data_IF_558353730508
#
_entry.id   IF_558353730508
#
_cell.length_a   1.000
_cell.length_b   1.000
_cell.length_c   1.000
_cell.angle_alpha   90.00
_cell.angle_beta   90.00
_cell.angle_gamma   90.00
#
_symmetry.space_group_name_H-M   'P 1'
#
loop_
_entity.id
_entity.type
_entity.pdbx_description
1 polymer ?
#
# COMPACT_ATOMS: atom_id res chain seq x y z
N UNK A 1 12.64 -10.96 20.07
CA UNK A 1 12.30 -9.61 19.26
C UNK A 1 13.16 -8.53 19.81
N UNK A 2 13.93 -7.71 19.40
CA UNK A 2 14.01 -7.07 20.02
C UNK A 2 13.41 -5.79 20.09
N UNK A 3 13.11 -5.22 21.02
CA UNK A 3 12.44 -3.89 21.15
C UNK A 3 12.34 -2.48 19.96
N UNK A 4 13.33 -2.62 19.22
CA UNK A 4 13.98 -1.71 18.33
C UNK A 4 12.89 -2.15 17.32
N UNK A 5 12.20 -3.22 16.91
CA UNK A 5 11.98 -3.57 16.06
C UNK A 5 10.26 -3.18 16.57
N UNK A 6 9.86 -3.21 17.02
CA UNK A 6 8.51 -2.99 17.47
C UNK A 6 7.91 -1.45 17.12
N UNK A 7 9.14 -0.71 17.57
CA UNK A 7 8.92 0.79 17.99
C UNK A 7 9.03 1.19 15.79
N UNK A 8 10.27 0.58 15.06
CA UNK A 8 10.31 0.91 14.29
C UNK A 8 8.56 0.54 12.94
N UNK A 9 8.25 -0.79 13.38
CA UNK A 9 7.02 -1.09 13.03
C UNK A 9 6.03 -0.33 13.02
N UNK A 10 5.49 0.20 14.12
CA UNK A 10 4.99 1.44 15.04
C UNK A 10 5.24 2.72 14.37
N UNK A 11 6.53 3.23 13.86
CA UNK A 11 6.42 4.35 13.52
C UNK A 11 6.39 4.47 11.68
N UNK A 12 6.65 3.35 11.04
CA UNK A 12 6.46 3.11 9.89
C UNK A 12 4.92 2.70 9.50
N UNK A 13 4.00 2.30 10.62
CA UNK A 13 2.63 2.36 10.12
C UNK A 13 1.76 3.51 11.10
N UNK A 14 2.57 4.32 11.75
CA UNK A 14 1.79 5.06 11.96
C UNK A 14 1.86 6.63 11.13
N UNK A 15 3.04 6.93 10.82
CA UNK A 15 3.42 8.00 9.78
C UNK A 15 3.04 7.31 8.16
N UNK A 16 2.77 5.64 7.56
CA UNK A 16 2.32 5.75 6.61
C UNK A 16 0.73 5.75 6.62
N UNK A 17 0.24 5.42 7.64
CA UNK A 17 -1.28 5.59 7.85
C UNK A 17 -1.27 6.79 7.91
N UNK A 18 -1.08 8.00 8.47
CA UNK A 18 -0.86 9.28 8.19
C UNK A 18 -0.97 9.88 6.65
N UNK A 19 -0.48 9.36 6.12
CA UNK A 19 0.01 9.48 4.69
C UNK A 19 -1.11 9.47 3.87
N UNK A 20 -1.71 7.82 4.34
CA UNK A 20 -2.75 7.23 3.54
C UNK A 20 -3.94 8.53 3.83
N UNK A 21 -4.28 8.62 5.01
CA UNK A 21 -5.15 9.31 5.13
C UNK A 21 -4.69 10.87 4.72
N UNK A 22 -3.56 11.55 3.72
CA UNK A 22 -3.74 12.91 3.00
C UNK A 22 -3.93 12.24 1.30
N UNK A 23 -2.80 11.88 1.55
CA UNK A 23 -3.18 11.14 -0.02
C UNK A 23 -4.37 9.53 -0.73
N UNK A 24 -4.36 9.04 0.18
CA UNK A 24 -4.66 8.01 -0.01
C UNK A 24 -3.89 6.57 -0.72
N UNK A 25 -2.54 6.66 -0.17
CA UNK A 25 -1.57 5.90 -0.45
C UNK A 25 -0.36 6.06 0.93
N UNK A 26 0.74 5.33 1.04
CA UNK A 26 1.72 5.21 2.09
C UNK A 26 1.75 4.43 3.28
N UNK A 27 0.89 4.04 3.70
CA UNK A 27 0.93 2.79 4.73
C UNK A 27 1.04 1.45 4.18
N UNK A 28 0.93 0.59 3.41
CA UNK A 28 1.37 -0.17 2.38
C UNK A 28 2.94 -0.40 2.08
N UNK A 29 3.00 1.14 1.64
CA UNK A 29 4.62 0.96 0.86
C UNK A 29 5.47 1.36 2.11
N UNK A 30 5.55 1.97 3.18
CA UNK A 30 5.96 1.83 4.42
C UNK A 30 6.28 0.59 5.05
N UNK A 31 4.95 0.13 5.53
CA UNK A 31 4.71 -1.22 6.25
C UNK A 31 5.48 -2.38 5.73
N UNK A 32 5.19 -2.47 4.62
CA UNK A 32 5.34 -3.98 3.95
C UNK A 32 6.66 -4.34 4.26
N UNK A 33 7.40 -3.77 3.65
CA UNK A 33 9.04 -3.73 3.62
C UNK A 33 9.42 -4.27 4.92
N UNK A 34 8.73 -3.19 6.25
CA UNK A 34 9.27 -3.51 6.97
C UNK A 34 8.74 -4.76 7.78
N UNK A 35 7.50 -5.08 7.72
CA UNK A 35 7.03 -6.29 8.25
C UNK A 35 8.16 -7.00 7.41
N UNK A 36 8.01 -7.62 6.07
CA UNK A 36 8.51 -8.76 5.82
C UNK A 36 10.39 -9.01 5.71
N UNK A 37 11.10 -8.27 6.45
CA UNK A 37 12.56 -8.29 7.22
C UNK A 37 11.96 -9.19 7.47
N UNK A 38 11.25 -9.03 8.75
CA UNK A 38 11.15 -10.02 9.93
C UNK A 38 10.07 -11.31 10.08
N UNK A 39 9.08 -10.91 8.81
CA UNK A 39 8.21 -11.81 8.56
C UNK A 39 8.22 -12.37 7.22
N UNK A 40 7.47 -13.06 6.70
CA UNK A 40 6.82 -13.56 5.14
C UNK A 40 6.15 -12.61 4.54
N UNK A 41 6.34 -12.85 2.95
CA UNK A 41 5.50 -11.53 2.06
C UNK A 41 4.06 -12.10 2.76
N UNK A 42 3.41 -12.84 2.89
CA UNK A 42 2.34 -13.51 2.72
C UNK A 42 1.50 -13.12 4.41
N UNK A 43 2.39 -13.46 5.24
CA UNK A 43 2.40 -12.51 6.78
C UNK A 43 1.98 -11.26 6.73
N UNK A 44 3.01 -10.68 6.09
CA UNK A 44 3.06 -8.79 6.09
C UNK A 44 1.64 -8.96 5.11
N UNK A 45 1.19 -9.26 3.85
CA UNK A 45 -0.10 -8.91 3.47
C UNK A 45 -1.41 -9.52 4.59
N UNK A 46 -1.19 -10.22 5.23
CA UNK A 46 -2.22 -10.86 6.24
C UNK A 46 -2.38 -9.64 7.28
N UNK A 47 -1.49 -9.24 7.57
CA UNK A 47 -1.62 -8.33 8.71
C UNK A 47 -1.48 -6.91 8.57
N UNK A 48 -1.20 -6.55 7.65
CA UNK A 48 -1.14 -4.91 6.59
C UNK A 48 -2.93 -4.96 6.09
N UNK A 49 -3.57 -6.17 6.08
CA UNK A 49 -5.16 -5.68 4.89
C UNK A 49 -5.69 -5.57 5.46
N UNK A 50 -5.77 -6.05 6.96
CA UNK A 50 -6.88 -5.65 7.72
C UNK A 50 -7.22 -4.01 8.23
N UNK A 51 -6.25 -3.07 8.89
CA UNK A 51 -5.87 -2.32 9.24
C UNK A 51 -5.69 -1.01 8.54
N UNK A 52 -5.71 -1.65 6.84
CA UNK A 52 -5.50 -1.34 5.51
C UNK A 52 -7.19 -1.02 5.03
N UNK A 53 -8.39 -2.33 5.31
CA UNK A 53 -9.52 -2.24 5.24
C UNK A 53 -10.05 -1.08 5.81
N UNK A 54 -9.90 -1.14 7.42
CA UNK A 54 -10.03 -0.17 8.24
C UNK A 54 -10.70 1.02 7.95
N UNK A 55 -9.35 1.44 7.33
CA UNK A 55 -8.77 2.70 7.25
C UNK A 55 -9.16 3.18 6.02
N UNK A 56 -9.34 2.54 4.83
CA UNK A 56 -9.90 2.48 3.91
C UNK A 56 -11.99 2.87 4.25
N UNK A 57 -11.88 1.90 4.69
CA UNK A 57 -14.10 2.11 4.96
C UNK A 57 -14.59 3.28 5.27
N UNK A 58 -12.98 4.10 6.85
CA UNK A 58 -13.01 5.33 7.06
C UNK A 58 -12.79 6.41 5.99
N UNK A 59 -11.95 6.17 4.78
CA UNK A 59 -12.31 6.84 4.30
C UNK A 59 -13.43 7.25 3.07
N UNK A 60 -13.50 5.82 2.84
CA UNK A 60 -14.79 5.81 1.78
C UNK A 60 -15.99 6.85 2.13
N UNK A 61 -16.07 6.88 3.39
CA UNK A 61 -17.06 6.85 4.49
C UNK A 61 -17.09 8.59 4.91
N UNK A 62 -15.57 8.85 4.97
CA UNK A 62 -15.68 10.50 4.85
C UNK A 62 -15.56 11.14 3.67
N UNK A 63 -15.58 10.41 2.35
CA UNK A 63 -15.87 10.93 1.25
C UNK A 63 -16.93 10.52 0.34
N UNK A 64 -17.94 9.94 1.51
CA UNK A 64 -19.22 9.73 0.91
C UNK A 64 -20.13 10.23 -0.19
N UNK A 65 -20.21 11.57 0.05
CA UNK A 65 -20.45 12.31 -0.88
C UNK A 65 -20.42 12.01 -1.91
N UNK A 66 -19.25 11.69 -2.55
CA UNK A 66 -19.12 11.50 -4.00
C UNK A 66 -19.72 10.09 -4.02
N UNK A 67 -20.48 9.12 -3.51
CA UNK A 67 -20.94 8.60 -3.90
C UNK A 67 -22.07 8.41 -4.97
N UNK A 68 -23.15 9.67 -5.28
CA UNK A 68 -23.63 10.10 -6.09
C UNK A 68 -23.31 9.83 -7.29
N UNK A 69 -21.74 10.34 -7.84
CA UNK A 69 -20.82 10.13 -8.84
C UNK A 69 -20.89 8.36 -9.80
N UNK A 70 -20.63 7.61 -8.73
CA UNK A 70 -21.43 6.11 -8.95
C UNK A 70 -19.72 5.42 -8.95
N UNK A 71 -19.72 4.45 -9.46
CA UNK A 71 -18.28 3.68 -9.34
C UNK A 71 -18.48 2.79 -11.21
N UNK A 72 -19.73 2.80 -11.91
CA UNK A 72 -19.83 1.90 -13.24
C UNK A 72 -18.71 2.28 -13.59
N UNK A 73 -17.49 3.70 -14.23
CA UNK A 73 -16.55 3.61 -15.06
C UNK A 73 -15.69 2.99 -14.40
N UNK A 74 -15.32 2.93 -13.18
CA UNK A 74 -14.03 1.86 -13.08
C UNK A 74 -14.42 0.40 -12.79
N UNK A 75 -15.85 -0.20 -13.25
CA UNK A 75 -15.76 -1.58 -12.99
C UNK A 75 -14.93 -2.42 -13.91
N UNK A 76 -14.35 -1.68 -15.15
CA UNK A 76 -13.31 -2.59 -15.59
C UNK A 76 -12.35 -2.84 -14.77
N UNK A 77 -11.66 -1.70 -14.18
CA UNK A 77 -10.68 -1.50 -13.49
C UNK A 77 -10.69 -2.31 -12.35
N UNK A 78 -11.78 -2.61 -11.28
CA UNK A 78 -12.16 -3.47 -9.84
C UNK A 78 -12.17 -4.65 -10.98
N UNK A 79 -12.65 -5.16 -11.45
CA UNK A 79 -13.20 -6.46 -12.45
C UNK A 79 -11.30 -6.94 -12.46
N UNK A 80 -10.18 -6.18 -13.56
CA UNK A 80 -9.41 -6.95 -14.20
C UNK A 80 -8.43 -6.91 -12.34
N UNK A 81 -8.31 -5.90 -11.33
CA UNK A 81 -8.11 -5.90 -10.25
C UNK A 81 -7.98 -7.30 -9.68
N UNK A 82 -9.21 -7.71 -9.49
CA UNK A 82 -9.53 -9.17 -8.96
C UNK A 82 -8.29 -10.16 -9.66
N UNK A 83 -8.45 -10.13 -10.86
CA UNK A 83 -8.12 -11.56 -11.67
C UNK A 83 -6.19 -10.79 -11.69
N UNK A 84 -5.97 -9.87 -11.41
CA UNK A 84 -4.72 -9.71 -10.89
C UNK A 84 -4.30 -9.93 -9.98
N UNK A 85 -5.08 -9.77 -8.64
CA UNK A 85 -5.02 -10.26 -7.32
C UNK A 85 -4.88 -11.55 -7.18
N UNK A 86 -6.17 -12.30 -8.07
CA UNK A 86 -5.60 -13.77 -7.93
C UNK A 86 -4.39 -14.58 -8.54
N UNK A 87 -4.15 -14.12 -9.51
CA UNK A 87 -2.65 -14.17 -10.20
C UNK A 87 -1.32 -13.81 -9.01
N UNK A 88 -1.54 -12.54 -8.87
CA UNK A 88 -0.42 -12.52 -7.84
C UNK A 88 -0.42 -13.60 -7.00
N UNK A 89 -1.15 -13.36 -5.68
CA UNK A 89 -1.42 -14.29 -5.00
C UNK A 89 -1.03 -15.76 -4.91
N UNK A 90 -1.39 -16.49 -6.07
CA UNK A 90 -0.97 -17.40 -6.61
C UNK A 90 0.69 -17.66 -6.89
N UNK A 91 1.12 -16.22 -7.92
CA UNK A 91 2.60 -16.33 -7.46
C UNK A 91 3.02 -16.45 -5.88
N UNK A 92 2.75 -15.43 -5.28
CA UNK A 92 3.05 -15.61 -4.02
C UNK A 92 3.44 -17.09 -3.23
N UNK A 93 2.01 -17.58 -3.35
CA UNK A 93 1.54 -18.44 -2.24
C UNK A 93 2.46 -19.99 -3.21
N UNK A 94 2.79 -20.14 -3.72
CA UNK A 94 3.83 -21.20 -4.74
C UNK A 94 5.08 -21.09 -5.38
N UNK A 95 6.01 -19.70 -4.98
CA UNK A 95 7.34 -19.25 -5.12
C UNK A 95 7.80 -19.18 -3.98
N UNK A 96 8.85 -19.57 -4.03
CA UNK A 96 10.11 -19.62 -2.59
C UNK A 96 9.87 -18.46 -2.43
N UNK A 97 9.71 -18.11 -0.90
CA UNK A 97 9.75 -16.90 -0.01
C UNK A 97 10.76 -15.83 0.14
N UNK A 98 12.20 -16.20 -0.11
CA UNK A 98 13.10 -16.24 -0.59
C UNK A 98 13.37 -14.62 -1.65
N UNK A 99 12.52 -15.53 -3.07
CA UNK A 99 12.57 -14.72 -4.07
C UNK A 99 11.51 -14.12 -3.94
N UNK A 100 10.39 -14.02 -3.74
CA UNK A 100 9.37 -13.06 -3.35
C UNK A 100 9.80 -11.79 -2.61
N UNK A 101 10.84 -11.85 -1.49
CA UNK A 101 11.58 -10.76 -0.77
C UNK A 101 12.33 -10.28 -1.79
N UNK A 102 13.20 -10.79 -2.34
CA UNK A 102 13.58 -10.13 -3.49
C UNK A 102 13.35 -9.16 -4.41
N UNK A 103 11.97 -9.78 -5.07
CA UNK A 103 11.07 -9.13 -5.92
C UNK A 103 11.14 -7.95 -5.76
N UNK A 104 10.31 -7.80 -4.15
CA UNK A 104 10.00 -6.93 -3.50
C UNK A 104 11.02 -5.46 -3.26
N UNK A 105 12.23 -6.08 -3.22
CA UNK A 105 13.17 -5.34 -3.19
C UNK A 105 13.69 -4.52 -3.90
N UNK A 106 13.28 -5.28 -5.10
CA UNK A 106 14.21 -4.73 -6.48
C UNK A 106 13.12 -3.98 -6.80
N UNK A 107 11.67 -4.42 -6.83
CA UNK A 107 10.75 -3.35 -7.21
C UNK A 107 10.55 -1.79 -6.54
N UNK A 108 10.94 -1.78 -5.14
CA UNK A 108 11.57 -0.94 -4.26
C UNK A 108 12.60 0.28 -5.07
N UNK A 109 13.54 -0.55 -5.44
CA UNK A 109 14.96 0.31 -5.93
C UNK A 109 14.04 0.74 -7.40
N UNK A 110 13.59 -0.33 -8.12
CA UNK A 110 13.11 0.36 -9.81
C UNK A 110 11.85 1.73 -9.11
N UNK A 111 11.14 1.48 -8.16
CA UNK A 111 9.98 2.69 -7.91
C UNK A 111 11.16 3.77 -6.98
N UNK A 112 12.25 3.96 -6.19
CA UNK A 112 13.19 4.90 -6.19
C UNK A 112 13.77 5.75 -7.32
N UNK A 113 14.25 4.73 -8.37
CA UNK A 113 14.67 5.12 -9.40
C UNK A 113 14.17 5.71 -10.32
N UNK A 114 12.78 5.05 -10.73
CA UNK A 114 11.65 6.09 -11.76
C UNK A 114 10.90 7.57 -10.96
N UNK A 115 11.09 7.51 -9.83
CA UNK A 115 10.32 8.42 -8.82
C UNK A 115 11.37 9.88 -9.13
N UNK A 116 12.78 9.10 -9.41
CA UNK A 116 13.98 10.50 -10.11
C UNK A 116 13.84 10.97 -11.26
N UNK A 117 13.23 9.89 -11.58
CA UNK A 117 13.46 9.75 -13.47
C UNK A 117 12.12 10.64 -13.82
N UNK A 118 11.17 10.89 -13.08
CA UNK A 118 9.73 11.40 -13.98
C UNK A 118 9.93 13.36 -14.03
N UNK A 119 10.05 13.52 -14.99
CA UNK A 119 9.22 14.70 -15.51
C UNK A 119 7.82 14.57 -15.76
N UNK A 120 6.72 15.45 -14.99
CA UNK A 120 5.49 15.22 -15.33
C UNK A 120 5.30 15.38 -16.72
N UNK A 121 5.05 14.13 -17.18
CA UNK A 121 4.13 13.52 -18.27
C UNK A 121 2.44 13.70 -17.88
N UNK A 122 1.76 14.61 -18.69
CA UNK A 122 0.76 14.02 -18.83
C UNK A 122 0.42 12.88 -18.78
N UNK A 123 -0.81 12.57 -18.07
CA UNK A 123 -1.33 10.80 -18.16
C UNK A 123 -2.15 11.15 -19.33
N UNK A 124 -2.00 9.60 -19.80
CA UNK A 124 -2.84 9.42 -21.34
C UNK A 124 -4.30 9.54 -20.93
N UNK A 125 -5.09 9.96 -22.04
CA UNK A 125 -6.37 9.71 -21.51
C UNK A 125 -7.10 8.33 -21.35
N UNK A 126 -8.59 8.56 -20.78
CA UNK A 126 -9.06 7.22 -20.06
C UNK A 126 -9.24 6.52 -21.41
N UNK A 127 -9.28 4.97 -21.42
CA UNK A 127 -9.67 3.98 -22.34
C UNK A 127 -9.84 2.71 -21.79
N UNK A 128 -10.99 1.74 -21.73
CA UNK A 128 -11.32 0.83 -21.75
C UNK A 128 -9.56 -0.20 -21.37
N UNK A 129 -9.02 0.05 -22.34
CA UNK A 129 -7.33 -0.63 -21.88
C UNK A 129 -6.26 -0.70 -21.22
N UNK A 130 -6.37 0.89 -20.91
CA UNK A 130 -6.25 1.49 -19.69
C UNK A 130 -6.63 0.98 -18.44
N UNK A 131 -7.93 1.20 -18.17
CA UNK A 131 -8.48 1.02 -17.56
C UNK A 131 -8.11 -0.54 -16.92
N UNK A 132 -8.34 -1.74 -17.52
CA UNK A 132 -8.14 -2.99 -17.51
C UNK A 132 -6.42 -3.55 -17.50
N UNK A 133 -5.92 -2.86 -17.92
CA UNK A 133 -4.20 -2.68 -18.07
C UNK A 133 -3.90 -2.45 -16.27
N UNK A 134 -3.96 -1.21 -16.43
CA UNK A 134 -4.12 -0.25 -14.94
C UNK A 134 -4.53 -1.31 -13.36
N UNK A 135 -5.64 -2.06 -13.87
CA UNK A 135 -6.65 -2.74 -12.87
C UNK A 135 -6.00 -4.07 -12.52
N UNK A 136 -5.37 -4.63 -13.81
CA UNK A 136 -4.55 -6.06 -13.47
C UNK A 136 -3.00 -5.83 -13.00
N UNK A 137 -2.34 -4.62 -13.08
CA UNK A 137 -1.15 -4.66 -12.37
C UNK A 137 -1.52 -4.26 -10.88
N UNK A 138 -2.75 -3.29 -10.31
CA UNK A 138 -2.43 -3.33 -9.18
C UNK A 138 -2.80 -4.53 -8.52
N UNK A 139 -4.18 -4.79 -9.03
CA UNK A 139 -4.10 -6.48 -8.56
C UNK A 139 -2.60 -7.25 -8.23
N UNK A 140 -1.82 -7.30 -9.25
CA UNK A 140 -0.96 -8.19 -9.44
C UNK A 140 -0.24 -7.72 -8.09
N UNK A 141 0.00 -6.66 -8.45
CA UNK A 141 1.12 -5.80 -7.17
C UNK A 141 0.42 -6.22 -5.32
N UNK A 142 -0.97 -6.09 -5.17
CA UNK A 142 -1.84 -6.57 -3.91
C UNK A 142 -0.58 -8.19 -3.86
N UNK A 143 -1.23 -8.66 -4.60
CA UNK A 143 -0.86 -10.48 -4.52
C UNK A 143 0.46 -10.68 -4.25
N UNK A 144 1.24 -9.82 -4.59
CA UNK A 144 2.77 -10.32 -4.74
C UNK A 144 3.46 -9.62 -3.79
N UNK A 145 3.52 -8.30 -3.70
CA UNK A 145 4.35 -7.32 -3.05
C UNK A 145 3.63 -5.96 -2.41
N UNK A 146 1.82 -6.44 -2.06
CA UNK A 146 1.30 -5.78 -1.31
C UNK A 146 1.46 -4.46 -1.41
N UNK A 147 1.50 -3.96 -2.63
CA UNK A 147 1.96 -2.31 -3.06
C UNK A 147 0.58 -1.53 -3.51
N UNK A 148 -0.46 -2.04 -4.09
CA UNK A 148 -1.60 -1.44 -5.17
C UNK A 148 -1.53 -0.24 -5.46
N UNK A 149 -1.33 0.47 -4.24
CA UNK A 149 -1.80 1.87 -3.82
C UNK A 149 -1.46 2.99 -5.02
N UNK A 150 -0.10 3.07 -5.11
CA UNK A 150 0.67 3.48 -6.34
C UNK A 150 0.25 3.39 -7.86
N UNK A 151 -0.28 2.53 -8.05
CA UNK A 151 -1.11 2.06 -9.43
C UNK A 151 -2.15 2.62 -9.77
N UNK A 152 -2.72 2.56 -8.56
CA UNK A 152 -4.48 3.31 -8.48
C UNK A 152 -4.39 4.09 -8.33
N UNK A 153 -3.29 5.01 -7.50
CA UNK A 153 -3.01 6.63 -7.88
C UNK A 153 -2.80 7.19 -8.95
N UNK A 154 -1.60 6.28 -9.65
CA UNK A 154 -1.28 6.68 -10.92
C UNK A 154 -2.51 6.97 -12.20
N UNK A 155 -3.47 5.50 -12.20
CA UNK A 155 -4.25 5.92 -12.91
C UNK A 155 -5.79 6.36 -12.64
N UNK A 156 -5.49 7.09 -11.07
CA UNK A 156 -6.63 7.97 -10.85
C UNK A 156 -6.23 9.27 -11.31
N UNK A 157 -4.96 9.64 -10.77
CA UNK A 157 -4.58 11.21 -10.96
C UNK A 157 -4.25 11.72 -12.59
N UNK A 158 -4.34 10.55 -13.48
CA UNK A 158 -4.70 10.87 -15.03
C UNK A 158 -6.45 11.15 -14.93
N UNK A 159 -7.51 11.65 -14.28
CA UNK A 159 -8.62 11.66 -14.97
C UNK A 159 -8.97 12.65 -13.78
N UNK A 160 -9.99 13.85 -15.01
CA UNK A 160 -10.52 15.00 -14.99
C UNK A 160 -11.41 14.80 -13.42
N UNK A 161 -10.95 14.34 -12.24
CA UNK A 161 -12.20 14.13 -11.25
C UNK A 161 -11.53 14.90 -10.12
N UNK A 162 -12.63 15.10 -9.37
CA UNK A 162 -12.23 15.60 -7.86
C UNK A 162 -11.71 15.32 -6.83
N UNK A 163 -10.58 15.78 -5.94
CA UNK A 163 -9.55 15.11 -5.09
C UNK A 163 -10.75 13.91 -4.16
N UNK A 164 -12.21 14.88 -3.79
CA UNK A 164 -13.20 13.89 -3.15
C UNK A 164 -13.50 12.97 -3.87
N UNK A 165 -14.12 13.06 -5.03
CA UNK A 165 -13.79 11.48 -5.86
C UNK A 165 -12.65 10.52 -6.14
N UNK A 166 -11.79 11.22 -6.22
CA UNK A 166 -10.37 10.21 -6.28
C UNK A 166 -10.02 9.54 -5.15
N UNK A 167 -10.72 10.18 -3.77
CA UNK A 167 -10.04 9.77 -2.71
C UNK A 167 -10.88 8.36 -2.08
N UNK A 168 -12.49 8.43 -2.59
CA UNK A 168 -13.65 7.88 -2.92
C UNK A 168 -13.23 6.64 -3.33
N UNK A 169 -12.91 6.86 -4.91
CA UNK A 169 -13.03 5.60 -5.78
C UNK A 169 -11.49 4.95 -5.12
N UNK A 170 -10.19 5.24 -5.03
CA UNK A 170 -9.37 4.93 -4.07
C UNK A 170 -9.69 3.86 -3.30
N UNK A 171 -10.15 4.39 -2.46
CA UNK A 171 -10.52 4.04 -1.21
C UNK A 171 -11.68 2.77 -1.34
N UNK A 172 -12.34 3.09 -2.38
CA UNK A 172 -13.40 1.64 -2.42
C UNK A 172 -12.81 0.63 -3.24
N UNK A 173 -11.85 1.16 -4.23
CA UNK A 173 -10.75 -0.21 -4.65
C UNK A 173 -9.81 -1.04 -3.57
N UNK A 174 -9.47 -0.64 -2.59
CA UNK A 174 -8.64 -0.72 -1.55
C UNK A 174 -10.01 -1.74 -0.91
N UNK A 175 -10.88 -1.14 -0.33
CA UNK A 175 -11.92 -2.05 -0.10
C UNK A 175 -12.46 -3.44 -0.82
N UNK A 176 -12.11 -3.37 -1.92
CA UNK A 176 -12.61 -4.56 -2.88
C UNK A 176 -11.64 -5.75 -2.64
N UNK A 177 -10.29 -5.22 -2.83
CA UNK A 177 -8.91 -5.78 -2.88
C UNK A 177 -8.75 -6.41 -1.67
N UNK A 178 -9.06 -5.30 -0.53
CA UNK A 178 -8.48 -5.52 0.69
C UNK A 178 -9.39 -7.38 1.11
N UNK A 179 -10.67 -7.10 1.34
CA UNK A 179 -11.49 -8.24 1.49
C UNK A 179 -11.21 -9.22 0.51
N UNK A 180 -10.98 -9.45 -0.62
CA UNK A 180 -10.60 -10.67 -1.66
C UNK A 180 -9.35 -11.10 -1.02
N UNK A 181 -8.31 -10.27 -0.35
CA UNK A 181 -6.93 -10.78 -0.28
C UNK A 181 -6.57 -11.55 1.03
N UNK A 182 -7.62 -10.51 1.96
CA UNK A 182 -7.69 -11.24 2.98
C UNK A 182 -8.86 -12.77 2.99
N UNK A 183 -9.64 -12.79 2.28
CA UNK A 183 -10.25 -13.94 2.35
C UNK A 183 -9.54 -15.28 1.83
N UNK A 184 -8.69 -14.68 0.57
CA UNK A 184 -7.61 -16.01 -0.13
C UNK A 184 -6.27 -16.05 0.77
N UNK A 185 -5.82 -15.06 1.70
CA UNK A 185 -4.67 -15.26 2.44
C UNK A 185 -5.07 -16.30 3.87
N UNK A 186 -6.67 -16.06 4.42
CA UNK A 186 -7.27 -16.70 5.35
C UNK A 186 -7.52 -18.19 4.73
N UNK A 187 -8.08 -18.49 3.54
CA UNK A 187 -8.27 -19.63 2.97
C UNK A 187 -7.20 -20.43 3.06
N UNK A 188 -5.85 -19.64 2.81
CA UNK A 188 -4.04 -20.23 2.45
C UNK A 188 -3.53 -20.84 4.34
N UNK A 189 -4.25 -20.36 5.05
CA UNK A 189 -3.52 -20.56 6.70
C UNK A 189 -2.98 -19.88 6.87
N UNK A 190 -2.58 -18.53 6.39
CA UNK A 190 -1.93 -17.43 6.90
C UNK A 190 -1.96 -16.74 8.14
N UNK A 191 -3.57 -16.82 8.34
CA UNK A 191 -4.06 -16.27 9.62
C UNK A 191 -4.10 -16.84 10.69
N UNK A 192 -2.78 -16.84 11.20
CA UNK A 192 -2.56 -17.36 12.75
C UNK A 192 -2.35 -16.64 14.28
N UNK A 193 -2.18 -17.24 15.07
CA UNK A 193 -2.19 -16.42 16.58
C UNK A 193 -1.12 -15.36 16.04
N UNK A 194 0.05 -15.36 15.75
CA UNK A 194 1.41 -14.90 15.47
C UNK A 194 0.53 -13.72 14.60
N UNK A 195 -0.53 -13.80 13.41
CA UNK A 195 -1.01 -12.88 12.63
C UNK A 195 -1.83 -11.61 13.46
N UNK A 196 -2.67 -12.51 13.89
CA UNK A 196 -3.65 -12.01 14.98
C UNK A 196 -3.27 -11.34 16.07
N UNK A 197 -2.38 -11.07 16.36
CA UNK A 197 -1.38 -10.82 17.77
C UNK A 197 -1.10 -9.45 16.65
N UNK A 198 0.12 -9.60 15.87
CA UNK A 198 0.31 -8.54 14.75
C UNK A 198 -0.48 -7.67 14.24
N UNK A 199 -1.61 -8.00 14.01
CA UNK A 199 -2.50 -7.08 13.37
C UNK A 199 -3.03 -6.53 14.80
N UNK A 200 -3.65 -6.81 15.73
CA UNK A 200 -3.87 -6.37 16.73
C UNK A 200 -2.86 -4.98 17.03
N UNK A 201 -1.32 -5.32 17.73
CA UNK A 201 -0.75 -4.24 17.56
C UNK A 201 -0.73 -3.50 16.50
N UNK A 202 -0.47 -3.58 15.38
CA UNK A 202 -0.56 -2.61 14.24
C UNK A 202 -1.50 -1.48 13.77
N UNK A 203 -2.74 -2.07 14.24
CA UNK A 203 -4.10 -1.37 13.98
C UNK A 203 -4.14 -0.14 14.74
N UNK A 204 -3.63 -0.42 16.22
CA UNK A 204 -3.37 0.81 16.69
C UNK A 204 -2.74 2.20 16.49
N UNK A 205 -1.36 1.81 16.28
CA UNK A 205 -0.95 3.34 15.29
C UNK A 205 -0.94 3.57 14.35
N UNK A 206 -1.70 2.47 13.60
CA UNK A 206 -2.69 2.68 11.59
C UNK A 206 -3.66 3.86 12.37
N UNK A 207 -4.39 3.63 13.48
CA UNK A 207 -5.92 4.37 13.49
C UNK A 207 -5.48 5.73 13.77
N UNK A 208 -4.65 5.48 14.91
CA UNK A 208 -3.95 6.95 15.52
C UNK A 208 -2.94 7.61 14.20
N UNK A 209 -2.67 7.19 13.49
CA UNK A 209 -1.67 7.90 12.39
C UNK A 209 -2.68 8.09 11.21
N UNK A 210 -3.71 7.71 10.93
CA UNK A 210 -5.20 7.73 10.44
C UNK A 210 -5.56 9.26 10.61
N UNK A 211 -6.01 9.13 12.16
CA UNK A 211 -6.76 10.09 12.77
C UNK A 211 -6.19 11.41 12.90
N UNK A 212 -4.89 11.11 13.11
CA UNK A 212 -3.76 12.82 12.93
C UNK A 212 -3.65 12.91 11.57
N UNK A 213 -3.40 11.82 10.81
CA UNK A 213 -3.19 12.61 9.48
C UNK A 213 -4.44 13.28 8.70
N UNK A 214 -5.90 12.50 8.55
CA UNK A 214 -7.29 13.44 8.96
C UNK A 214 -7.24 14.63 8.92
N UNK A 215 -6.55 15.17 10.46
CA UNK A 215 -6.75 16.48 10.81
C UNK A 215 -6.19 17.29 10.47
N UNK A 216 -4.88 16.75 9.45
CA UNK A 216 -3.90 17.78 9.09
C UNK A 216 -3.82 17.82 7.62
N UNK A 217 -4.86 16.63 6.98
CA UNK A 217 -5.59 17.28 6.02
C UNK A 217 -6.22 18.34 5.19
N UNK A 218 -6.29 19.11 5.93
CA UNK A 218 -7.03 20.46 5.87
C UNK A 218 -5.62 21.27 5.43
N UNK A 219 -4.61 21.59 6.02
CA UNK A 219 -3.12 22.59 6.14
C UNK A 219 -2.47 21.80 4.96
N UNK A 220 -2.33 20.97 4.04
CA UNK A 220 -1.03 20.63 3.74
C UNK A 220 -1.42 20.84 1.95
N UNK A 221 -0.85 21.53 1.65
CA UNK A 221 -0.84 21.65 0.26
C UNK A 221 -0.21 20.42 -0.77
N UNK A 222 -0.96 19.99 -2.07
CA UNK A 222 -0.37 18.90 -2.31
C UNK A 222 1.14 18.85 -2.58
N UNK A 223 2.14 19.76 -2.93
CA UNK A 223 3.19 19.75 -2.93
C UNK A 223 3.78 19.63 -1.90
N UNK A 224 3.62 20.12 -0.64
CA UNK A 224 4.32 19.56 0.52
C UNK A 224 3.79 18.11 0.73
N UNK A 225 2.90 17.58 0.94
CA UNK A 225 2.41 16.31 1.01
C UNK A 225 3.36 15.37 -0.01
N UNK A 226 3.85 15.59 -1.13
CA UNK A 226 4.80 14.55 -2.33
C UNK A 226 6.29 14.82 -1.63
N UNK A 227 6.50 16.01 -1.20
CA UNK A 227 7.53 16.42 -0.51
C UNK A 227 8.02 15.92 0.89
N UNK A 228 7.06 15.61 1.67
CA UNK A 228 7.34 14.47 3.10
C UNK A 228 6.92 13.15 3.00
N UNK A 229 6.03 12.78 1.67
CA UNK A 229 6.43 11.20 1.71
C UNK A 229 7.62 10.74 1.05
N UNK A 230 8.57 11.82 0.27
CA UNK A 230 10.00 11.27 -0.26
C UNK A 230 10.73 11.63 0.52
N UNK A 231 10.84 12.31 1.81
CA UNK A 231 11.58 12.51 2.68
C UNK A 231 11.44 11.14 3.90
N UNK A 232 10.34 11.03 3.51
CA UNK A 232 10.17 9.72 4.47
C UNK A 232 10.86 8.46 4.39
N UNK A 233 10.17 8.19 2.65
CA UNK A 233 10.79 7.42 2.30
C UNK A 233 12.17 7.19 2.40
N UNK A 234 12.89 7.81 2.00
CA UNK A 234 14.31 8.03 1.96
C UNK A 234 15.36 8.13 3.57
N UNK A 235 14.62 8.34 4.52
CA UNK A 235 14.56 8.09 5.77
C UNK A 235 14.57 6.24 6.11
N UNK A 236 13.44 6.28 6.00
CA UNK A 236 13.26 4.44 5.80
C UNK A 236 13.85 3.66 5.10
N UNK A 237 14.42 4.36 3.91
CA UNK A 237 15.77 3.41 3.10
C UNK A 237 17.01 3.74 3.72
N UNK A 238 17.59 4.76 4.04
CA UNK A 238 18.30 4.63 5.05
C UNK A 238 18.40 4.00 6.39
N UNK A 239 17.90 4.34 7.00
CA UNK A 239 17.64 3.23 8.26
C UNK A 239 17.66 1.79 8.06
N UNK A 240 16.96 1.31 6.76
CA UNK A 240 16.85 0.33 6.23
C UNK A 240 18.50 -0.37 6.05
N UNK A 241 19.28 0.54 5.89
CA UNK A 241 20.97 0.52 5.06
C UNK A 241 21.52 0.00 6.35
N UNK A 242 20.99 1.71 7.52
CA UNK A 242 22.14 1.49 8.85
C UNK A 242 21.88 0.06 9.60
N UNK A 243 20.34 -0.07 9.68
CA UNK A 243 20.20 -1.04 10.55
C UNK A 243 20.66 -2.46 10.14
N UNK A 244 21.16 -2.74 8.80
CA UNK A 244 21.75 -3.86 8.11
C UNK A 244 23.03 -4.14 7.99
N UNK A 245 23.95 -2.70 8.25
CA UNK A 245 25.22 -2.60 7.95
C UNK A 245 25.87 -2.99 8.97
N UNK A 246 25.88 -3.39 10.32
CA UNK A 246 26.13 -4.13 10.97
C UNK A 246 26.17 -6.02 10.41
N UNK A 247 25.35 -6.20 9.95
CA UNK A 247 25.03 -7.78 9.07
C UNK A 247 26.02 -7.74 7.78
N UNK A 248 26.60 -6.46 7.17
CA UNK A 248 27.21 -6.46 5.66
C UNK A 248 28.43 -6.27 6.64
N UNK A 249 29.35 -5.89 7.84
CA UNK A 249 30.94 -5.83 8.50
C UNK A 249 31.29 -7.74 8.53
N UNK A 250 30.56 -8.29 8.92
CA UNK A 250 30.08 -9.78 9.29
C UNK A 250 30.64 -10.58 8.08
N UNK A 251 30.68 -10.15 6.97
CA UNK A 251 30.81 -10.50 5.31
C UNK A 251 31.93 -10.35 4.95
N UNK A 252 32.61 -9.15 5.55
CA UNK A 252 33.98 -8.61 4.91
C UNK A 252 35.05 -8.92 6.18
#
# INVERSE_FOLDING_TARGET
>A
MSPLVYILVFCAAFVGSGLKAVGGFGFATLTTPTVAIFWDVPTAIAVISIPTLCTSLMNAWRTRAAVHEGLRPFIPFFSMSLVGLAVGLTILLNTDPRLMKFILGAFLICQIVWQWRQSEKPAPEESLKRSLGMGAVAGLMLGTINIPSHVIASYLTGMKISKERYLFVLSASQVVLRVAAIASIAAAGYIGATALWLILVLTTPVLLGFFVGTKIYNIFTDQLFFRIVTIILFVMGALLVVMNFEGLAAFF
#
